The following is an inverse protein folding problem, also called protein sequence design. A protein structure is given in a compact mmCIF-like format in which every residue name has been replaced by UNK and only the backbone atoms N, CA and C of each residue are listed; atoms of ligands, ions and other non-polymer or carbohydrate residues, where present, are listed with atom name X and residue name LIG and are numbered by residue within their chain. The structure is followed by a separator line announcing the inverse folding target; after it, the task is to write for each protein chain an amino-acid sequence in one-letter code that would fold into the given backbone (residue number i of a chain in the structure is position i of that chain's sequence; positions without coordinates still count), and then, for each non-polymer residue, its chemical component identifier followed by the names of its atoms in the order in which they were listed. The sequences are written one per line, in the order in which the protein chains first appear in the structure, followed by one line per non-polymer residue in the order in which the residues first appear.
data_IF_021481635186
#
_entry.id   IF_021481635186
#
_cell.length_a   1.000
_cell.length_b   1.000
_cell.length_c   1.000
_cell.angle_alpha   90.00
_cell.angle_beta   90.00
_cell.angle_gamma   90.00
#
_symmetry.space_group_name_H-M   'P 1'
#
loop_
_entity.id
_entity.type
_entity.pdbx_description
1 polymer ?
#
# COMPACT_ATOMS: atom_id res chain seq x y z
N UNK A 1 20.04 -2.34 10.63
CA UNK A 1 19.84 -3.52 10.82
C UNK A 1 18.20 -3.37 10.11
N UNK A 2 18.32 -3.82 9.22
CA UNK A 2 16.85 -4.03 8.24
C UNK A 2 16.14 -4.68 9.50
N UNK A 3 14.80 -4.18 9.75
CA UNK A 3 13.93 -5.24 9.97
C UNK A 3 12.95 -5.85 8.92
N UNK A 4 12.62 -7.24 9.07
CA UNK A 4 12.11 -7.74 8.37
C UNK A 4 10.82 -7.14 8.10
N UNK A 5 10.48 -6.46 6.56
CA UNK A 5 9.22 -5.91 6.30
C UNK A 5 8.14 -6.74 6.62
N UNK A 6 7.22 -6.33 7.46
CA UNK A 6 5.88 -7.31 7.79
C UNK A 6 5.17 -7.86 6.84
N UNK A 7 4.64 -8.82 6.64
CA UNK A 7 4.06 -9.05 5.46
C UNK A 7 3.30 -8.15 4.87
N UNK A 8 2.63 -7.35 6.19
CA UNK A 8 1.44 -6.30 6.23
C UNK A 8 2.17 -5.62 5.06
N UNK A 9 3.20 -4.63 5.55
CA UNK A 9 3.97 -4.03 4.50
C UNK A 9 4.47 -4.26 3.21
N UNK A 10 4.90 -5.82 3.02
CA UNK A 10 4.88 -6.23 1.88
C UNK A 10 3.77 -6.02 1.05
N UNK A 11 2.48 -6.51 1.59
CA UNK A 11 1.37 -6.60 0.25
C UNK A 11 1.39 -5.03 0.39
N UNK A 12 1.22 -3.75 0.63
CA UNK A 12 1.18 -2.63 0.68
C UNK A 12 2.30 -2.47 -0.40
N UNK A 13 3.02 -3.08 -0.60
CA UNK A 13 4.71 -2.31 -1.28
C UNK A 13 4.12 -2.87 -2.82
N UNK A 14 3.53 -4.04 -2.39
CA UNK A 14 2.87 -5.05 -4.05
C UNK A 14 1.61 -4.32 -4.45
N UNK A 15 0.93 -3.85 -3.83
CA UNK A 15 -0.09 -3.24 -3.88
C UNK A 15 0.05 -1.57 -5.09
N UNK A 16 1.02 -1.33 -4.37
CA UNK A 16 1.23 -0.24 -4.90
C UNK A 16 2.07 -0.16 -6.14
N UNK A 17 2.75 -0.80 -6.32
CA UNK A 17 3.68 -1.66 -7.23
C UNK A 17 2.63 -1.81 -8.92
N UNK A 18 1.76 -2.62 -8.38
CA UNK A 18 0.59 -3.17 -9.80
C UNK A 18 -0.30 -2.34 -9.64
N UNK A 19 -1.07 -1.38 -8.58
CA UNK A 19 -1.15 0.34 -8.89
C UNK A 19 -0.63 0.82 -10.06
N UNK A 20 0.64 1.68 -9.58
CA UNK A 20 1.55 1.92 -10.16
C UNK A 20 1.96 1.56 -11.34
N UNK A 21 1.79 -0.07 -11.90
CA UNK A 21 2.05 -0.27 -13.30
C UNK A 21 1.20 -0.16 -14.20
N UNK A 22 -0.03 -0.46 -13.33
CA UNK A 22 -1.40 0.13 -14.05
C UNK A 22 -1.74 1.12 -14.44
N UNK A 23 -1.57 1.72 -13.67
CA UNK A 23 -1.65 3.59 -13.81
C UNK A 23 -0.58 3.93 -13.19
N UNK A 24 -0.24 5.29 -14.10
CA UNK A 24 1.08 5.75 -13.55
C UNK A 24 0.95 6.80 -11.93
N UNK A 25 0.22 6.32 -11.28
CA UNK A 25 0.51 6.97 -9.85
C UNK A 25 -0.81 5.62 -9.05
N UNK A 26 -0.64 5.62 -7.54
CA UNK A 26 -1.26 4.80 -7.11
C UNK A 26 -1.79 6.07 -5.91
N UNK A 27 -3.56 6.24 -5.52
CA UNK A 27 -4.09 6.77 -4.88
C UNK A 27 -4.43 5.97 -3.80
N UNK A 28 -4.54 6.42 -2.63
CA UNK A 28 -5.03 5.96 -1.30
C UNK A 28 -6.25 5.50 -1.46
N UNK A 29 -7.61 6.02 -2.39
CA UNK A 29 -8.33 5.18 -2.62
C UNK A 29 -8.23 4.25 -3.50
N UNK A 30 -7.07 3.96 -4.15
CA UNK A 30 -6.73 2.84 -5.53
C UNK A 30 -6.27 1.80 -4.66
N UNK A 31 -5.57 2.36 -3.51
CA UNK A 31 -4.98 1.07 -2.29
C UNK A 31 -5.56 0.76 -1.45
N UNK A 32 -6.61 1.60 -1.09
CA UNK A 32 -7.35 0.65 0.20
C UNK A 32 -8.74 0.03 -0.85
N UNK A 33 -8.98 0.10 -2.05
CA UNK A 33 -9.72 -0.71 -2.79
C UNK A 33 -9.15 -1.92 -3.08
N UNK A 34 -7.65 -1.96 -3.66
CA UNK A 34 -6.57 -3.11 -3.99
C UNK A 34 -6.58 -3.91 -2.50
N UNK A 35 -6.65 -3.58 -1.44
CA UNK A 35 -6.48 -4.30 0.24
C UNK A 35 -7.26 -4.30 0.68
N UNK A 36 -8.71 -3.87 0.22
CA UNK A 36 -10.01 -4.18 0.98
C UNK A 36 -9.79 -3.67 2.09
N UNK A 37 -8.94 -2.77 2.78
CA UNK A 37 -8.81 -1.95 3.81
C UNK A 37 -9.32 -0.56 3.63
N UNK A 38 -9.78 -0.35 4.92
CA UNK A 38 -10.77 1.28 4.86
C UNK A 38 -9.53 2.47 4.35
N UNK A 39 -10.06 4.03 3.62
CA UNK A 39 -9.17 4.66 3.42
C UNK A 39 -7.78 4.95 4.47
N UNK A 40 -8.94 5.34 5.90
CA UNK A 40 -7.90 6.09 6.91
C UNK A 40 -6.68 4.92 7.06
N UNK A 41 -6.87 3.91 7.10
CA UNK A 41 -6.30 2.49 7.74
C UNK A 41 -5.01 2.84 6.25
N UNK A 42 -5.25 2.79 4.89
CA UNK A 42 -4.38 2.88 3.84
C UNK A 42 -3.66 4.26 4.73
N UNK A 43 -3.76 5.41 4.67
CA UNK A 43 -3.12 6.70 5.03
C UNK A 43 -2.51 6.52 5.78
N UNK A 44 -2.89 5.86 7.06
CA UNK A 44 -1.69 5.37 8.04
C UNK A 44 -0.75 4.41 8.04
N UNK A 45 -1.57 3.78 7.11
CA UNK A 45 -0.24 2.61 6.76
C UNK A 45 1.10 3.16 5.74
N UNK A 46 0.14 3.64 4.74
CA UNK A 46 1.76 4.60 3.56
C UNK A 46 2.35 5.59 4.48
N UNK A 47 1.95 6.51 5.46
CA UNK A 47 2.65 7.24 6.50
C UNK A 47 3.46 6.84 7.01
N UNK A 48 3.69 5.11 7.21
CA UNK A 48 4.65 4.79 7.69
C UNK A 48 5.33 3.33 6.83
N UNK A 49 5.46 3.45 5.90
CA UNK A 49 6.59 3.02 4.63
C UNK A 49 7.36 3.53 4.27
#
# INVERSE_FOLDING_TARGET
MSSPVSRRSEDYLRGIYEITRRKAFARIKDIAKELGVRPSTAVEMVRKL
#
